data_IF_841042141705
#
_entry.id   IF_841042141705
#
_cell.length_a   1.000
_cell.length_b   1.000
_cell.length_c   1.000
_cell.angle_alpha   90.00
_cell.angle_beta   90.00
_cell.angle_gamma   90.00
#
_symmetry.space_group_name_H-M   'P 1'
#
loop_
_entity.id
_entity.type
_entity.pdbx_description
1 polymer ?
#
# COMPACT_ATOMS: atom_id res chain seq x y z
N UNK A 1 31.47 -2.15 -5.20
CA UNK A 1 32.88 -1.08 -5.93
C UNK A 1 32.85 -0.42 -4.34
N UNK A 2 33.42 0.71 -4.66
CA UNK A 2 33.42 1.41 -3.35
C UNK A 2 32.58 2.66 -4.00
N UNK A 3 32.09 3.78 -3.43
CA UNK A 3 30.70 4.51 -3.42
C UNK A 3 31.60 5.78 -4.62
N UNK A 4 32.38 5.88 -4.75
CA UNK A 4 32.85 6.63 -5.14
C UNK A 4 33.68 6.33 -7.05
N UNK A 5 33.61 5.38 -7.10
CA UNK A 5 33.66 4.45 -8.35
C UNK A 5 31.63 4.42 -8.61
N UNK A 6 30.94 3.90 -8.39
CA UNK A 6 29.77 4.09 -8.64
C UNK A 6 29.25 5.38 -9.18
N UNK A 7 29.94 6.14 -8.37
CA UNK A 7 29.53 7.93 -8.45
C UNK A 7 29.99 8.21 -10.08
N UNK A 8 31.29 7.63 -9.95
CA UNK A 8 31.75 8.31 -11.23
C UNK A 8 31.69 7.24 -12.57
N UNK A 9 31.04 6.26 -12.39
CA UNK A 9 30.33 5.68 -13.53
C UNK A 9 29.30 6.45 -13.93
N UNK A 10 28.28 6.99 -12.84
CA UNK A 10 27.35 7.59 -13.22
C UNK A 10 27.57 8.84 -14.34
N UNK A 11 28.66 9.82 -13.60
CA UNK A 11 29.22 10.58 -13.98
C UNK A 11 29.43 10.56 -15.54
N UNK A 12 30.45 9.42 -15.88
CA UNK A 12 30.43 8.93 -17.12
C UNK A 12 29.28 9.01 -18.29
N UNK A 13 28.52 7.90 -17.57
CA UNK A 13 27.44 7.66 -18.62
C UNK A 13 26.75 8.67 -19.09
N UNK A 14 26.21 9.95 -17.77
CA UNK A 14 25.78 11.22 -18.32
C UNK A 14 26.20 12.07 -19.03
N UNK A 15 27.63 11.85 -19.37
CA UNK A 15 28.69 13.32 -19.88
C UNK A 15 28.41 13.54 -21.69
N UNK A 16 27.58 11.57 -21.81
CA UNK A 16 27.41 11.53 -23.48
C UNK A 16 25.75 12.28 -23.89
N UNK A 17 24.99 12.70 -22.82
CA UNK A 17 23.58 13.43 -23.22
C UNK A 17 23.85 14.84 -23.61
N UNK A 18 23.23 15.18 -24.39
CA UNK A 18 23.58 16.72 -25.52
C UNK A 18 22.61 17.03 -25.01
N UNK A 19 21.32 16.63 -24.70
CA UNK A 19 20.05 17.32 -23.88
C UNK A 19 20.29 17.96 -22.49
N UNK A 20 21.42 17.67 -21.72
CA UNK A 20 21.22 18.11 -20.32
C UNK A 20 20.31 16.95 -19.59
N UNK A 21 19.36 16.62 -19.79
CA UNK A 21 18.56 16.01 -19.25
C UNK A 21 18.53 15.00 -18.30
N UNK A 22 19.98 13.72 -18.64
CA UNK A 22 20.35 13.29 -17.65
C UNK A 22 21.39 13.76 -16.78
N UNK A 23 21.88 14.95 -16.90
CA UNK A 23 22.28 15.49 -15.75
C UNK A 23 21.86 16.32 -14.78
N UNK A 24 20.45 17.01 -15.07
CA UNK A 24 19.43 17.49 -14.31
C UNK A 24 19.11 15.92 -13.24
N UNK A 25 18.62 14.74 -14.27
CA UNK A 25 18.34 13.36 -13.47
C UNK A 25 19.15 13.32 -12.47
N UNK A 26 20.84 13.24 -13.03
CA UNK A 26 22.05 12.84 -12.09
C UNK A 26 21.62 13.42 -10.24
N UNK A 27 21.45 14.93 -10.54
CA UNK A 27 21.14 15.85 -9.65
C UNK A 27 20.06 15.53 -8.60
N UNK A 28 18.89 15.58 -9.10
CA UNK A 28 17.30 14.80 -8.80
C UNK A 28 17.79 13.37 -7.79
N UNK A 29 17.92 12.79 -8.72
CA UNK A 29 18.81 11.23 -8.31
C UNK A 29 19.52 11.21 -7.12
N UNK A 30 20.26 12.36 -7.36
CA UNK A 30 21.37 12.09 -5.52
C UNK A 30 20.81 12.63 -4.84
N UNK A 31 19.96 13.38 -4.92
CA UNK A 31 18.95 14.09 -3.63
C UNK A 31 18.08 13.23 -2.75
N UNK A 32 17.32 12.77 -4.07
CA UNK A 32 16.40 11.58 -3.65
C UNK A 32 17.23 10.67 -3.03
N UNK A 33 17.91 10.22 -3.51
CA UNK A 33 18.95 8.48 -3.60
C UNK A 33 19.97 8.92 -2.04
N UNK A 34 20.27 10.12 -1.78
CA UNK A 34 21.10 10.52 -0.53
C UNK A 34 22.53 9.26 -0.69
N UNK A 35 22.97 9.14 0.54
CA UNK A 35 23.91 8.24 0.22
C UNK A 35 23.82 6.70 -0.38
N UNK A 36 24.76 6.46 -1.15
CA UNK A 36 24.45 5.17 -2.16
C UNK A 36 23.67 5.57 -3.02
N UNK A 37 22.94 6.33 -3.30
CA UNK A 37 21.87 6.48 -4.74
C UNK A 37 22.65 5.91 -6.20
N UNK A 38 23.90 5.54 -6.30
CA UNK A 38 24.57 4.93 -7.55
C UNK A 38 24.14 3.67 -7.39
N UNK A 39 23.99 2.95 -6.65
CA UNK A 39 24.40 1.58 -6.23
C UNK A 39 23.38 1.00 -7.41
N UNK A 40 21.52 1.27 -7.44
CA UNK A 40 21.23 0.25 -8.25
C UNK A 40 20.80 0.83 -9.65
N UNK A 41 21.28 2.05 -9.95
CA UNK A 41 21.65 2.81 -11.55
C UNK A 41 23.12 1.90 -12.36
N UNK A 42 23.79 1.98 -10.97
CA UNK A 42 25.21 0.68 -11.90
C UNK A 42 24.83 -0.45 -11.85
N UNK A 43 24.14 -0.62 -11.17
CA UNK A 43 23.75 -2.46 -11.05
C UNK A 43 22.60 -2.42 -12.96
N UNK A 44 22.11 -1.34 -12.84
CA UNK A 44 21.36 -1.62 -13.89
C UNK A 44 22.48 -1.22 -15.44
N UNK A 45 23.23 -0.82 -15.23
CA UNK A 45 24.09 0.07 -16.45
C UNK A 45 25.20 -1.44 -16.63
N UNK A 46 25.61 -2.37 -15.73
CA UNK A 46 25.97 -3.85 -15.96
C UNK A 46 25.48 -4.50 -16.55
N UNK A 47 23.91 -4.52 -16.95
CA UNK A 47 22.97 -5.30 -17.95
C UNK A 47 23.17 -4.24 -19.03
N UNK A 48 22.39 -3.26 -19.12
CA UNK A 48 22.34 -2.28 -20.00
C UNK A 48 22.49 -0.72 -19.95
N UNK A 49 23.95 0.13 -20.34
CA UNK A 49 24.28 1.49 -20.22
C UNK A 49 23.10 2.42 -20.56
N UNK A 50 22.42 1.71 -21.73
CA UNK A 50 21.48 2.64 -22.24
C UNK A 50 20.12 2.75 -21.05
N UNK A 51 19.53 1.69 -21.01
CA UNK A 51 18.79 1.66 -19.71
C UNK A 51 19.15 2.52 -18.76
N UNK A 52 19.89 2.05 -17.99
CA UNK A 52 20.83 3.28 -16.95
C UNK A 52 20.62 4.64 -17.34
N UNK A 53 21.20 4.82 -18.06
CA UNK A 53 21.07 6.93 -18.70
C UNK A 53 19.57 6.99 -19.18
N UNK A 54 18.81 6.12 -19.78
CA UNK A 54 17.24 6.57 -19.60
C UNK A 54 16.54 6.06 -18.53
N UNK A 55 17.12 5.30 -17.64
CA UNK A 55 16.50 5.90 -16.16
C UNK A 55 16.70 7.06 -15.38
N UNK A 56 17.83 7.72 -15.37
CA UNK A 56 18.58 8.83 -14.71
C UNK A 56 17.61 9.96 -15.75
N UNK A 57 17.66 10.58 -17.18
CA UNK A 57 17.44 11.33 -18.12
C UNK A 57 15.86 11.26 -17.56
N UNK A 58 14.94 9.98 -18.06
CA UNK A 58 13.50 10.34 -18.26
C UNK A 58 12.78 10.79 -16.68
N UNK A 59 12.88 9.39 -15.79
CA UNK A 59 12.42 9.56 -14.36
C UNK A 59 12.77 10.90 -13.62
N UNK A 60 14.11 10.83 -13.67
CA UNK A 60 14.74 12.04 -12.51
C UNK A 60 14.49 13.15 -13.03
N UNK A 61 15.24 13.10 -14.43
CA UNK A 61 15.40 14.54 -15.53
C UNK A 61 14.15 15.20 -16.23
N UNK A 62 13.38 14.11 -16.47
CA UNK A 62 11.97 14.85 -16.72
C UNK A 62 11.00 14.68 -16.29
N UNK A 63 10.35 13.85 -15.22
CA UNK A 63 9.69 13.76 -14.60
C UNK A 63 9.30 14.48 -13.16
N UNK A 64 10.36 14.07 -12.37
CA UNK A 64 10.64 14.18 -10.96
C UNK A 64 11.34 15.77 -11.04
N UNK A 65 12.01 16.41 -12.00
CA UNK A 65 12.24 17.76 -11.72
C UNK A 65 11.33 18.68 -12.15
N UNK A 66 10.34 18.04 -12.77
CA UNK A 66 9.27 19.43 -13.19
C UNK A 66 8.82 20.22 -11.94
N UNK A 67 9.13 21.67 -12.61
CA UNK A 67 8.29 22.08 -11.60
C UNK A 67 6.58 22.18 -11.28
N UNK A 68 6.41 22.70 -10.02
CA UNK A 68 4.86 22.46 -9.45
C UNK A 68 4.68 21.59 -7.80
N UNK A 69 5.04 20.47 -8.26
CA UNK A 69 5.06 19.30 -6.81
C UNK A 69 6.78 19.65 -6.29
N UNK A 70 7.06 19.73 -5.39
CA UNK A 70 7.99 19.76 -4.59
C UNK A 70 8.79 18.00 -4.69
N UNK A 71 9.85 17.95 -4.09
CA UNK A 71 10.36 16.21 -4.26
C UNK A 71 10.20 15.93 -2.83
N UNK A 72 9.19 16.68 -1.82
CA UNK A 72 8.73 15.55 -0.74
C UNK A 72 7.53 15.00 -1.37
N UNK A 73 6.34 15.70 -1.97
CA UNK A 73 4.91 15.45 -2.89
C UNK A 73 5.17 14.19 -3.55
N UNK A 74 6.47 14.37 -4.34
CA UNK A 74 6.57 13.23 -5.60
C UNK A 74 7.13 11.90 -4.99
N UNK A 75 7.65 12.09 -4.03
CA UNK A 75 7.88 11.08 -3.16
C UNK A 75 6.78 10.15 -2.16
N UNK A 76 6.06 10.80 -1.95
CA UNK A 76 4.72 10.85 -1.16
C UNK A 76 4.12 9.72 -2.07
N UNK A 77 3.69 10.21 -3.55
CA UNK A 77 3.24 9.99 -4.61
C UNK A 77 3.81 8.66 -5.12
N UNK A 78 4.96 8.65 -5.08
CA UNK A 78 5.60 7.71 -5.57
C UNK A 78 5.99 6.23 -4.45
N UNK A 79 5.83 6.51 -3.27
CA UNK A 79 5.62 5.72 -2.16
C UNK A 79 4.48 5.31 -2.61
N UNK A 80 3.39 5.90 -2.73
CA UNK A 80 1.77 5.26 -2.65
C UNK A 80 1.69 4.67 -3.47
N UNK A 81 2.58 4.79 -4.87
CA UNK A 81 2.11 4.26 -6.10
C UNK A 81 2.86 2.37 -6.03
N UNK A 82 4.40 2.53 -5.24
CA UNK A 82 5.01 1.42 -4.68
C UNK A 82 4.34 0.54 -3.92
N UNK A 83 3.91 1.16 -2.92
CA UNK A 83 2.71 0.58 -2.23
C UNK A 83 2.04 -0.26 -2.86
N UNK A 84 0.69 0.10 -3.32
CA UNK A 84 0.06 -0.45 -4.44
C UNK A 84 0.16 -1.41 -5.54
N UNK A 85 1.82 -1.32 -6.14
CA UNK A 85 2.38 -2.33 -6.82
C UNK A 85 2.29 -3.79 -6.10
N UNK A 86 3.08 -3.04 -4.53
CA UNK A 86 2.95 -4.50 -3.80
C UNK A 86 4.20 -5.49 -4.29
N UNK A 87 5.08 -5.60 -5.38
CA UNK A 87 6.14 -6.57 -5.83
C UNK A 87 7.58 -5.57 -6.38
N UNK A 88 7.63 -4.69 -5.90
CA UNK A 88 8.87 -3.75 -6.19
C UNK A 88 9.65 -3.39 -4.54
N UNK A 89 9.56 -3.88 -3.59
CA UNK A 89 10.22 -3.36 -2.06
C UNK A 89 11.26 -2.65 -1.77
N UNK A 90 11.97 -3.27 -2.76
CA UNK A 90 13.51 -2.51 -3.06
C UNK A 90 13.30 -1.25 -3.70
N UNK A 91 12.59 -1.00 -4.76
CA UNK A 91 12.40 0.55 -4.68
C UNK A 91 11.36 1.25 -3.65
N UNK A 92 10.89 0.23 -3.14
CA UNK A 92 9.84 0.68 -2.45
C UNK A 92 10.60 1.30 -1.19
N UNK A 93 11.55 1.20 -0.66
CA UNK A 93 12.41 1.11 0.37
C UNK A 93 12.98 2.26 -0.24
N UNK A 94 14.25 2.57 -1.19
CA UNK A 94 14.87 3.15 -1.83
C UNK A 94 13.82 5.00 -1.80
N UNK A 95 12.93 4.53 -2.48
CA UNK A 95 11.69 5.86 -2.11
C UNK A 95 11.72 6.49 -0.80
N UNK A 96 11.22 5.09 0.05
CA UNK A 96 10.78 5.97 1.65
C UNK A 96 12.36 6.21 2.28
N UNK A 97 13.59 6.01 1.87
CA UNK A 97 14.70 6.68 1.72
C UNK A 97 14.68 8.11 1.43
N UNK A 98 14.27 8.17 0.15
CA UNK A 98 13.97 9.36 -0.53
C UNK A 98 13.53 9.91 -0.05
N UNK A 99 11.97 10.01 0.38
CA UNK A 99 11.05 10.75 1.24
C UNK A 99 12.03 11.40 1.82
N UNK A 100 12.19 10.58 3.16
CA UNK A 100 13.31 10.97 4.13
C UNK A 100 14.61 12.17 3.52
N UNK A 101 15.38 11.91 2.59
CA UNK A 101 16.39 12.77 2.25
C UNK A 101 15.84 14.08 2.00
N UNK A 102 14.35 13.90 1.46
CA UNK A 102 13.84 15.55 0.66
C UNK A 102 12.60 16.11 1.71
N UNK A 103 13.05 15.94 2.87
CA UNK A 103 12.29 16.69 3.86
C UNK A 103 11.29 15.99 4.54
N UNK A 104 10.56 14.68 4.23
CA UNK A 104 9.61 14.05 5.01
C UNK A 104 10.08 13.49 6.43
N UNK A 105 8.94 12.91 6.76
CA UNK A 105 9.16 12.99 8.19
C UNK A 105 8.23 11.30 8.41
N UNK A 106 8.66 10.94 9.75
CA UNK A 106 8.18 9.87 10.27
C UNK A 106 6.34 9.74 10.35
N UNK A 107 6.30 10.72 10.34
CA UNK A 107 4.92 11.19 9.96
C UNK A 107 3.81 10.75 8.71
N UNK A 108 4.69 10.88 7.44
CA UNK A 108 4.48 10.62 6.20
C UNK A 108 4.64 9.33 6.05
N UNK A 109 6.00 8.71 6.31
CA UNK A 109 5.35 7.24 6.48
C UNK A 109 4.22 6.33 7.23
N UNK A 110 4.13 6.93 8.38
CA UNK A 110 3.27 6.14 9.40
C UNK A 110 1.98 6.54 8.30
N UNK A 111 1.75 8.05 7.86
CA UNK A 111 0.27 8.18 7.24
C UNK A 111 0.42 7.53 6.24
N UNK A 112 0.97 6.90 5.27
CA UNK A 112 0.83 6.14 4.54
C UNK A 112 0.52 4.84 4.65
N UNK A 113 0.90 4.29 5.60
CA UNK A 113 0.87 3.08 5.92
C UNK A 113 -1.18 2.66 6.16
N UNK A 114 -1.12 3.91 7.18
CA UNK A 114 -2.45 4.07 7.46
C UNK A 114 -3.19 4.28 6.06
N UNK A 115 -3.04 4.95 5.01
CA UNK A 115 -3.69 5.11 3.85
C UNK A 115 -3.81 4.04 3.17
N UNK A 116 -2.55 2.97 3.22
CA UNK A 116 -2.27 1.46 2.49
C UNK A 116 -3.31 0.63 2.87
N UNK A 117 -4.15 0.57 4.07
CA UNK A 117 -4.53 -0.48 4.54
C UNK A 117 -5.88 0.19 4.49
N UNK A 118 -6.22 1.20 3.96
CA UNK A 118 -7.29 1.90 3.91
C UNK A 118 -8.20 1.72 2.69
N UNK A 119 -7.04 2.11 1.50
CA UNK A 119 -7.09 1.71 0.29
C UNK A 119 -6.86 0.86 -0.35
N UNK A 120 -5.51 0.01 -0.09
CA UNK A 120 -5.05 -1.17 -0.49
C UNK A 120 -5.50 -2.56 0.62
N UNK A 121 -5.66 -2.51 1.62
CA UNK A 121 -6.10 -3.64 2.73
C UNK A 121 -4.78 -3.23 3.66
N UNK A 122 -5.08 -4.43 5.01
CA UNK A 122 -4.14 -4.49 5.72
C UNK A 122 -2.48 -5.26 4.92
N UNK A 123 -2.43 -6.24 4.26
CA UNK A 123 -1.54 -6.92 3.58
C UNK A 123 -0.55 -6.17 3.12
N UNK A 124 -0.51 -4.98 2.65
CA UNK A 124 0.11 -4.08 1.79
C UNK A 124 1.02 -3.56 2.70
N UNK A 125 -0.17 -2.65 3.94
CA UNK A 125 0.41 -2.12 5.18
C UNK A 125 1.65 -2.78 6.16
N UNK A 126 1.25 -4.16 6.47
CA UNK A 126 2.19 -5.04 7.05
C UNK A 126 3.33 -5.73 6.80
N UNK A 127 3.06 -5.27 5.60
CA UNK A 127 4.82 -5.93 4.48
C UNK A 127 5.72 -4.57 4.80
N UNK A 128 5.09 -3.67 4.35
CA UNK A 128 5.67 -2.42 4.26
C UNK A 128 6.11 -1.55 5.96
N UNK A 129 5.46 -2.47 6.64
CA UNK A 129 6.36 -1.86 8.70
C UNK A 129 7.39 -2.29 8.49
N UNK A 130 8.37 -3.38 8.15
CA UNK A 130 9.99 -3.32 8.31
C UNK A 130 10.20 -2.91 7.32
N UNK A 131 10.06 -2.15 6.20
CA UNK A 131 10.88 -1.12 5.56
C UNK A 131 10.47 -0.04 6.38
N UNK A 132 9.53 0.30 6.61
CA UNK A 132 9.92 2.23 7.39
C UNK A 132 10.23 1.53 8.62
N UNK A 133 9.98 0.70 9.57
CA UNK A 133 10.93 0.71 10.69
C UNK A 133 12.65 0.67 10.32
N UNK A 134 13.14 0.00 9.53
CA UNK A 134 14.30 -0.01 8.75
C UNK A 134 14.91 1.25 8.75
N UNK A 135 14.16 2.24 7.28
CA UNK A 135 14.69 3.79 7.22
C UNK A 135 14.06 4.36 8.45
N UNK A 136 13.72 4.39 9.27
CA UNK A 136 13.60 5.06 10.72
C UNK A 136 14.39 4.61 11.26
N UNK A 137 14.86 3.47 11.81
CA UNK A 137 15.60 2.80 12.56
C UNK A 137 17.30 3.71 12.42
N UNK A 138 17.20 3.55 11.16
CA UNK A 138 18.86 3.81 10.77
C UNK A 138 19.23 5.43 10.59
N UNK A 139 18.39 6.02 10.97
CA UNK A 139 18.50 7.90 11.32
C UNK A 139 18.27 8.23 12.50
N UNK A 140 18.20 7.23 13.43
CA UNK A 140 17.40 7.16 14.60
C UNK A 140 16.28 8.15 14.71
N UNK A 141 15.49 8.19 13.76
CA UNK A 141 13.92 8.86 13.35
C UNK A 141 13.15 8.40 14.21
N UNK A 142 12.86 7.32 14.65
CA UNK A 142 12.11 6.15 15.14
C UNK A 142 11.47 7.17 16.49
N UNK A 143 10.08 7.68 16.50
CA UNK A 143 9.72 8.80 17.81
C UNK A 143 8.43 7.83 18.19
N UNK A 144 7.46 7.87 19.14
CA UNK A 144 6.39 7.87 19.43
C UNK A 144 5.42 7.93 18.88
N UNK A 145 4.19 7.98 18.97
CA UNK A 145 3.06 7.43 17.96
C UNK A 145 2.64 8.83 17.58
N UNK A 146 2.95 9.69 16.46
CA UNK A 146 2.04 10.79 16.06
C UNK A 146 0.47 10.93 16.34
N UNK A 147 0.26 11.89 16.80
CA UNK A 147 -1.16 12.31 16.55
C UNK A 147 -1.78 12.59 15.53
N UNK A 148 -3.00 11.74 15.34
CA UNK A 148 -3.43 11.92 13.70
C UNK A 148 -4.38 13.15 14.14
N UNK A 149 -4.51 13.67 12.69
CA UNK A 149 -5.96 14.82 12.76
C UNK A 149 -7.26 14.57 12.51
N UNK A 150 -8.67 14.98 12.72
CA UNK A 150 -9.97 14.53 12.38
C UNK A 150 -9.98 15.15 11.54
N UNK A 151 -10.39 14.53 9.97
CA UNK A 151 -10.51 14.95 8.48
C UNK A 151 -12.16 14.11 8.37
N UNK A 152 -12.40 15.16 7.75
CA UNK A 152 -13.65 14.96 6.92
C UNK A 152 -14.02 13.70 5.83
N UNK A 153 -14.49 12.65 6.65
CA UNK A 153 -14.38 11.32 5.56
C UNK A 153 -14.73 12.11 4.19
N UNK A 154 -14.29 11.75 2.50
CA UNK A 154 -14.90 11.64 1.56
C UNK A 154 -15.99 10.97 1.60
N UNK A 155 -17.47 11.17 0.66
CA UNK A 155 -18.45 10.75 0.62
C UNK A 155 -18.22 10.24 -0.63
N UNK A 156 -17.32 8.66 -0.40
CA UNK A 156 -17.04 7.72 -1.80
C UNK A 156 -18.43 7.71 -2.23
N UNK A 157 -18.31 7.55 -3.66
CA UNK A 157 -19.64 7.38 -4.85
C UNK A 157 -20.47 7.69 -5.05
N UNK A 158 -21.20 6.87 -5.63
CA UNK A 158 -22.89 7.44 -6.17
C UNK A 158 -24.07 7.41 -4.81
N UNK A 159 -24.71 8.43 -4.17
CA UNK A 159 -25.82 8.10 -2.57
C UNK A 159 -26.44 7.17 -3.25
N UNK A 160 -26.94 7.07 -4.77
CA UNK A 160 -27.88 5.21 -4.97
C UNK A 160 -26.92 4.18 -4.74
N UNK A 161 -25.76 4.27 -5.10
CA UNK A 161 -24.78 3.26 -4.94
C UNK A 161 -24.79 2.88 -3.43
N UNK A 162 -24.50 4.10 -2.33
CA UNK A 162 -24.57 3.85 -1.13
C UNK A 162 -25.47 3.28 -0.33
N UNK A 163 -26.86 3.54 -0.85
CA UNK A 163 -28.31 3.13 -0.70
C UNK A 163 -28.16 1.97 -0.85
N UNK A 164 -28.00 1.47 -2.15
CA UNK A 164 -28.07 0.12 -2.47
C UNK A 164 -26.83 -1.15 -1.83
N UNK A 165 -25.97 -0.63 -1.50
CA UNK A 165 -24.75 -0.87 -0.52
C UNK A 165 -25.38 -1.17 0.85
N UNK A 166 -25.89 -0.11 1.77
CA UNK A 166 -26.68 -0.37 3.19
C UNK A 166 -27.39 -1.83 2.51
N UNK A 167 -28.73 -1.52 1.72
CA UNK A 167 -29.51 -2.44 1.93
C UNK A 167 -28.90 -4.42 1.50
N UNK A 168 -27.91 -4.39 1.02
CA UNK A 168 -26.85 -5.81 0.63
C UNK A 168 -26.05 -5.69 2.11
N UNK A 169 -25.21 -4.71 2.79
CA UNK A 169 -24.72 -4.93 3.93
C UNK A 169 -24.62 -3.11 4.76
N UNK A 170 -25.36 -3.16 5.69
CA UNK A 170 -25.40 -2.25 6.50
C UNK A 170 -24.05 -1.62 7.25
N UNK A 171 -23.52 -2.92 7.98
CA UNK A 171 -21.97 -3.20 8.26
C UNK A 171 -20.97 -2.31 7.94
N UNK A 172 -21.14 -2.91 6.35
CA UNK A 172 -20.32 -2.45 5.26
C UNK A 172 -20.10 -1.24 4.72
N UNK A 173 -21.41 -0.21 4.94
CA UNK A 173 -21.61 1.51 4.79
C UNK A 173 -20.84 1.75 5.89
N UNK A 174 -21.16 0.74 7.13
CA UNK A 174 -20.74 1.86 8.48
C UNK A 174 -19.12 1.63 8.82
N UNK A 175 -18.53 0.80 8.22
CA UNK A 175 -17.47 0.17 8.64
C UNK A 175 -16.32 1.31 7.24
N UNK A 176 -17.12 1.69 6.19
CA UNK A 176 -16.66 2.72 5.45
C UNK A 176 -16.32 4.06 6.43
N UNK A 177 -17.79 4.35 7.36
CA UNK A 177 -17.30 5.43 7.69
C UNK A 177 -16.42 5.69 9.02
N UNK A 178 -16.88 4.18 9.65
CA UNK A 178 -16.02 4.30 11.03
C UNK A 178 -14.91 4.30 10.72
N UNK A 179 -15.08 3.13 9.87
CA UNK A 179 -13.37 2.05 10.52
C UNK A 179 -12.35 3.03 9.14
N UNK A 180 -12.82 2.99 8.13
CA UNK A 180 -12.00 3.29 6.59
C UNK A 180 -11.59 5.07 6.92
N UNK A 181 -12.77 5.84 7.69
CA UNK A 181 -12.27 7.28 7.47
C UNK A 181 -12.02 7.52 8.94
N UNK A 182 -13.01 7.26 9.65
CA UNK A 182 -12.96 7.35 11.69
C UNK A 182 -11.74 6.93 12.10
N UNK A 183 -11.44 5.76 11.89
CA UNK A 183 -9.90 5.33 12.43
C UNK A 183 -8.74 5.73 11.67
N UNK A 184 -8.94 4.66 10.32
CA UNK A 184 -7.78 4.55 9.54
C UNK A 184 -7.09 6.16 8.96
N UNK A 185 -8.17 6.61 8.33
CA UNK A 185 -8.15 8.16 7.98
C UNK A 185 -7.44 9.22 8.89
N UNK A 186 -8.20 9.25 9.71
CA UNK A 186 -7.71 10.01 10.78
C UNK A 186 -6.92 9.91 11.50
N UNK A 187 -6.08 9.07 11.64
CA UNK A 187 -4.62 8.50 11.95
C UNK A 187 -3.73 9.25 10.86
N UNK A 188 -3.96 9.32 9.32
CA UNK A 188 -3.25 9.79 8.94
C UNK A 188 -2.42 11.33 8.63
N UNK A 189 -1.64 11.47 9.28
CA UNK A 189 -0.85 12.58 9.55
C UNK A 189 -0.71 13.64 8.10
N UNK A 190 -0.94 13.08 6.93
CA UNK A 190 -0.38 14.21 5.65
C UNK A 190 -2.11 14.86 6.16
N UNK A 191 -1.91 16.20 5.23
CA UNK A 191 -2.43 17.31 4.95
C UNK A 191 -3.74 16.94 4.04
N UNK A 192 -5.18 17.16 4.28
CA UNK A 192 -6.17 16.88 3.44
C UNK A 192 -5.82 16.91 1.74
N UNK A 193 -5.26 17.79 1.41
CA UNK A 193 -4.35 17.88 -0.10
C UNK A 193 -3.22 16.31 -0.46
N UNK A 194 -2.74 16.56 0.31
CA UNK A 194 -1.80 15.06 0.10
C UNK A 194 -2.40 13.71 0.32
N UNK A 195 -3.80 13.56 1.31
CA UNK A 195 -3.55 12.39 1.64
C UNK A 195 -4.59 12.05 0.60
N UNK A 196 -5.23 12.66 -0.52
CA UNK A 196 -6.33 12.72 -1.11
C UNK A 196 -5.42 12.37 -2.61
N UNK A 197 -4.18 12.90 -2.89
CA UNK A 197 -3.36 13.12 -4.08
C UNK A 197 -2.69 11.72 -3.66
N UNK A 198 -1.96 11.38 -2.64
CA UNK A 198 -1.90 9.77 -2.06
C UNK A 198 -2.53 8.38 -2.65
N UNK A 199 -3.85 8.76 -2.31
CA UNK A 199 -4.89 7.82 -2.15
C UNK A 199 -5.27 7.72 -3.88
N UNK A 200 -5.22 8.84 -4.13
CA UNK A 200 -5.17 8.55 -5.93
C UNK A 200 -4.07 8.15 -6.52
N UNK A 201 -3.05 8.21 -6.31
CA UNK A 201 -1.99 7.46 -6.54
C UNK A 201 -2.18 6.44 -6.33
N UNK A 202 -2.44 5.35 -5.21
CA UNK A 202 -2.50 4.17 -4.90
C UNK A 202 -3.83 3.26 -5.88
N UNK A 203 -4.83 4.57 -6.05
CA UNK A 203 -6.15 3.72 -6.87
C UNK A 203 -5.58 3.54 -8.26
N UNK A 204 -4.99 4.74 -8.74
CA UNK A 204 -4.55 4.83 -10.00
C UNK A 204 -3.72 3.93 -10.93
N UNK A 205 -2.61 3.51 -9.54
CA UNK A 205 -1.49 2.41 -10.11
C UNK A 205 -2.34 1.01 -11.14
N UNK A 206 -3.60 0.70 -10.50
CA UNK A 206 -4.46 -0.45 -10.56
C UNK A 206 -5.27 -0.16 -11.94
N UNK A 207 -5.69 1.43 -11.56
CA UNK A 207 -7.27 1.87 -12.24
C UNK A 207 -8.66 0.96 -12.22
N UNK A 208 -8.51 -0.07 -11.07
CA UNK A 208 -9.98 -1.01 -11.38
C UNK A 208 -10.92 -0.10 -10.72
N UNK A 209 -11.51 1.38 -9.76
CA UNK A 209 -12.12 1.62 -8.99
C UNK A 209 -11.84 2.85 -9.83
N UNK A 210 -12.28 3.53 -10.65
CA UNK A 210 -12.85 4.47 -10.99
C UNK A 210 -13.75 5.63 -10.27
N UNK A 211 -14.84 5.40 -9.68
CA UNK A 211 -15.86 6.21 -9.04
C UNK A 211 -15.01 6.17 -7.74
N UNK A 212 -14.42 5.38 -7.13
CA UNK A 212 -13.48 5.72 -5.80
C UNK A 212 -12.41 6.73 -5.86
N UNK A 213 -11.91 6.58 -7.18
CA UNK A 213 -10.42 7.18 -7.59
C UNK A 213 -11.30 8.70 -7.93
N UNK A 214 -11.89 9.03 -8.74
CA UNK A 214 -13.56 10.29 -8.75
C UNK A 214 -13.29 11.17 -7.46
N UNK A 215 -13.87 10.18 -6.46
CA UNK A 215 -13.92 10.70 -5.44
C UNK A 215 -12.87 11.79 -4.57
N UNK A 216 -11.41 10.58 -4.56
CA UNK A 216 -10.28 11.07 -4.39
C UNK A 216 -9.69 12.70 -5.08
N UNK A 217 -10.16 12.30 -6.86
CA UNK A 217 -9.39 13.48 -7.35
C UNK A 217 -10.55 14.73 -6.82
N UNK A 218 -11.30 14.70 -6.78
CA UNK A 218 -12.37 15.84 -6.51
C UNK A 218 -12.39 16.09 -4.83
N UNK A 219 -11.76 15.74 -3.67
CA UNK A 219 -11.37 16.07 -2.36
C UNK A 219 -9.79 16.08 -2.61
N UNK A 220 -8.92 15.95 -3.40
CA UNK A 220 -8.09 16.75 -3.50
C UNK A 220 -8.23 18.13 -3.78
N UNK A 221 -8.70 18.37 -5.11
CA UNK A 221 -8.64 19.71 -5.40
C UNK A 221 -9.70 20.51 -4.35
N UNK A 222 -10.47 20.12 -4.11
CA UNK A 222 -11.75 20.67 -2.91
C UNK A 222 -10.86 21.38 -1.32
N UNK A 223 -9.40 20.31 -1.17
CA UNK A 223 -8.67 20.68 -0.33
C UNK A 223 -7.49 21.77 -0.69
N UNK A 224 -7.40 21.86 -2.39
CA UNK A 224 -6.77 23.01 -2.38
C UNK A 224 -5.42 22.30 -3.49
N UNK A 225 -5.90 21.31 -4.09
CA UNK A 225 -4.85 20.63 -5.28
C UNK A 225 -5.29 21.48 -6.19
N UNK A 226 -4.39 21.75 -6.72
CA UNK A 226 -4.74 22.21 -8.37
C UNK A 226 -5.03 20.98 -9.42
N UNK A 227 -5.33 21.54 -10.46
CA UNK A 227 -5.49 20.43 -11.64
C UNK A 227 -4.20 19.71 -11.87
N UNK A 228 -3.07 21.17 -12.23
CA UNK A 228 -1.80 20.57 -12.51
C UNK A 228 -0.80 19.76 -11.34
N UNK A 229 -1.33 19.75 -10.55
CA UNK A 229 -0.88 18.70 -9.33
C UNK A 229 -1.35 17.37 -9.95
N UNK A 230 -2.86 17.19 -9.87
CA UNK A 230 -2.80 16.30 -10.65
C UNK A 230 -2.74 15.31 -11.41
N UNK A 231 -2.42 16.40 -12.92
CA UNK A 231 -1.88 16.11 -14.02
C UNK A 231 -0.32 15.83 -14.24
N UNK A 232 0.06 16.15 -12.57
CA UNK A 232 1.85 15.61 -12.64
C UNK A 232 2.23 14.11 -11.76
N UNK A 233 0.79 13.78 -10.78
CA UNK A 233 0.50 12.69 -10.26
C UNK A 233 0.33 11.78 -11.55
N UNK A 234 -0.37 12.11 -12.34
CA UNK A 234 -0.47 10.80 -13.70
C UNK A 234 0.62 10.63 -14.10
N UNK A 235 1.58 11.73 -14.05
CA UNK A 235 2.75 12.01 -15.02
C UNK A 235 3.78 10.65 -13.84
N UNK A 236 3.49 10.91 -13.26
CA UNK A 236 4.48 9.99 -12.08
C UNK A 236 3.65 8.41 -11.99
N UNK A 237 2.45 8.13 -11.67
CA UNK A 237 1.75 7.12 -12.73
C UNK A 237 2.40 6.21 -13.51
N UNK A 238 2.42 6.62 -14.62
CA UNK A 238 3.25 6.24 -16.07
C UNK A 238 4.39 6.29 -15.97
N UNK A 239 5.12 6.20 -14.61
CA UNK A 239 6.70 6.00 -14.55
C UNK A 239 6.85 4.81 -14.48
N UNK A 240 5.75 4.47 -12.63
CA UNK A 240 5.68 3.27 -11.51
C UNK A 240 5.08 2.58 -11.66
N UNK A 241 3.99 3.03 -12.87
CA UNK A 241 3.06 1.87 -12.60
C UNK A 241 2.66 1.75 -14.18
N UNK A 242 2.89 2.47 -15.33
CA UNK A 242 3.18 2.24 -16.56
C UNK A 242 2.04 3.51 -17.40
N UNK A 243 2.38 3.79 -18.73
CA UNK A 243 1.22 4.18 -19.23
C UNK A 243 0.05 3.54 -19.39
N UNK A 244 -0.34 2.33 -19.45
CA UNK A 244 -2.05 2.06 -19.74
C UNK A 244 -2.73 2.59 -18.13
N UNK A 245 -2.15 2.35 -16.81
CA UNK A 245 -2.80 2.74 -15.89
C UNK A 245 -2.65 4.23 -15.91
N UNK A 246 -2.04 5.31 -16.20
CA UNK A 246 -1.90 6.29 -16.57
C UNK A 246 -2.98 7.33 -17.33
N UNK A 247 -3.14 6.36 -18.36
CA UNK A 247 -4.30 6.70 -19.55
C UNK A 247 -5.33 6.27 -18.62
N UNK A 248 -5.86 5.33 -18.31
CA UNK A 248 -6.86 5.00 -17.60
C UNK A 248 -7.42 6.03 -16.56
N UNK A 249 -6.29 6.13 -15.61
CA UNK A 249 -6.41 6.74 -14.63
C UNK A 249 -6.75 8.45 -15.23
N UNK A 250 -5.75 9.34 -15.91
CA UNK A 250 -6.47 10.24 -17.15
C UNK A 250 -7.97 10.72 -17.68
N UNK A 251 -8.57 9.54 -18.41
CA UNK A 251 -9.92 9.75 -18.46
C UNK A 251 -11.01 9.25 -16.98
N UNK A 252 -10.44 8.92 -16.27
CA UNK A 252 -10.74 9.02 -14.70
C UNK A 252 -11.21 10.72 -14.10
N UNK A 253 -9.81 11.31 -14.31
CA UNK A 253 -9.32 12.65 -13.96
C UNK A 253 -10.77 13.43 -14.83
N UNK A 254 -10.80 13.50 -16.70
CA UNK A 254 -11.27 14.10 -16.92
C UNK A 254 -12.60 14.12 -16.56
N UNK A 255 -13.34 13.00 -15.86
CA UNK A 255 -14.65 13.17 -16.18
C UNK A 255 -15.07 13.40 -14.24
N UNK A 256 -13.88 13.71 -13.73
CA UNK A 256 -14.08 14.47 -12.43
C UNK A 256 -13.81 15.33 -12.27
N UNK A 257 -13.25 16.06 -13.43
CA UNK A 257 -13.40 17.68 -13.68
C UNK A 257 -14.79 18.28 -15.07
N UNK A 258 -14.70 17.54 -15.49
CA UNK A 258 -16.48 17.80 -16.10
C UNK A 258 -17.54 17.90 -15.22
N UNK A 259 -17.52 17.20 -14.53
CA UNK A 259 -18.76 17.04 -13.83
C UNK A 259 -19.10 18.21 -12.76
N UNK A 260 -20.46 18.53 -12.42
CA UNK A 260 -20.64 19.65 -11.45
C UNK A 260 -20.33 19.43 -10.04
N UNK A 261 -19.97 20.32 -9.30
CA UNK A 261 -19.44 20.23 -7.73
C UNK A 261 -20.78 19.59 -7.47
N UNK A 262 -20.97 18.90 -6.64
CA UNK A 262 -21.59 18.26 -5.70
C UNK A 262 -21.54 18.56 -4.07
N UNK A 263 -22.33 18.99 -3.47
CA UNK A 263 -22.41 19.95 -2.08
C UNK A 263 -21.68 18.79 -1.38
N UNK A 264 -20.62 19.15 -0.70
CA UNK A 264 -20.15 17.98 0.18
C UNK A 264 -20.79 17.95 1.73
N UNK A 265 -21.88 16.87 1.66
CA UNK A 265 -22.84 16.46 2.61
C UNK A 265 -22.21 14.94 3.67
N UNK A 266 -20.78 15.30 3.63
CA UNK A 266 -20.24 14.92 4.36
C UNK A 266 -19.83 15.06 5.89
N UNK A 267 -20.88 14.22 6.72
CA UNK A 267 -20.63 14.40 8.10
C UNK A 267 -19.62 14.27 9.21
N UNK A 268 -19.58 14.88 10.10
CA UNK A 268 -18.12 14.60 10.77
C UNK A 268 -18.32 13.37 10.99
N UNK A 269 -17.36 12.20 10.91
CA UNK A 269 -17.37 11.08 11.47
C UNK A 269 -16.05 10.85 13.12
N UNK A 270 -17.04 10.13 13.95
CA UNK A 270 -16.11 9.69 14.94
C UNK A 270 -15.67 8.17 14.86
N UNK A 271 -14.56 7.90 15.64
CA UNK A 271 -14.34 6.36 15.79
C UNK A 271 -15.66 5.74 16.48
N UNK A 272 -15.88 4.46 16.49
CA UNK A 272 -16.40 3.38 16.98
C UNK A 272 -16.59 3.49 18.68
N UNK A 273 -17.29 3.94 19.10
CA UNK A 273 -17.76 4.05 20.20
C UNK A 273 -17.27 2.66 21.45
N UNK A 274 -17.19 1.44 20.93
CA UNK A 274 -17.03 0.81 22.03
C UNK A 274 -15.63 -0.50 21.22
N UNK A 275 -14.91 0.63 20.98
CA UNK A 275 -13.25 0.07 20.51
C UNK A 275 -12.86 -1.06 21.64
N UNK A 276 -12.88 -0.83 22.98
CA UNK A 276 -12.19 -2.01 24.19
C UNK A 276 -12.83 -3.63 23.63
N UNK A 277 -14.27 -3.31 23.31
CA UNK A 277 -14.86 -4.85 23.10
C UNK A 277 -14.68 -5.67 21.97
N UNK A 278 -14.84 -3.99 20.45
CA UNK A 278 -13.89 -4.69 19.63
C UNK A 278 -12.48 -5.45 20.06
N UNK A 279 -11.77 -5.21 20.20
CA UNK A 279 -10.29 -5.37 20.42
C UNK A 279 -10.63 -6.76 21.43
N UNK A 280 -11.07 -6.75 22.59
CA UNK A 280 -11.56 -8.04 23.18
C UNK A 280 -11.91 -9.31 22.42
N UNK A 281 -12.80 -9.02 22.16
CA UNK A 281 -13.53 -9.66 20.90
C UNK A 281 -12.22 -10.54 19.34
N UNK A 282 -11.70 -9.39 19.05
CA UNK A 282 -10.91 -9.40 17.77
C UNK A 282 -9.59 -10.65 18.50
N UNK A 283 -9.14 -9.89 19.19
CA UNK A 283 -7.96 -10.56 19.95
C UNK A 283 -8.18 -12.48 20.74
N UNK A 284 -9.58 -12.78 21.46
CA UNK A 284 -10.07 -14.13 21.41
C UNK A 284 -10.44 -14.75 19.96
N UNK A 285 -10.94 -13.97 18.71
CA UNK A 285 -11.01 -14.69 17.56
C UNK A 285 -9.76 -15.26 17.19
N UNK A 286 -8.67 -14.25 17.22
CA UNK A 286 -7.40 -13.96 16.43
C UNK A 286 -6.66 -15.56 17.14
N UNK A 287 -6.24 -15.05 18.49
CA UNK A 287 -6.15 -16.26 19.23
C UNK A 287 -6.83 -17.97 19.16
N UNK A 288 -7.99 -18.08 18.81
CA UNK A 288 -8.17 -19.35 18.69
C UNK A 288 -8.03 -19.70 17.10
N UNK A 289 -8.27 -18.70 15.88
CA UNK A 289 -7.71 -19.03 14.71
C UNK A 289 -5.97 -19.07 14.51
N UNK A 290 -5.20 -18.63 14.83
CA UNK A 290 -4.12 -18.30 14.32
C UNK A 290 -2.82 -19.02 14.73
N UNK A 291 -3.15 -20.21 15.78
CA UNK A 291 -2.29 -20.99 16.52
C UNK A 291 -0.89 -19.81 16.81
N UNK A 292 -1.25 -19.07 17.21
CA UNK A 292 -0.45 -18.28 17.92
C UNK A 292 0.57 -17.27 17.21
N UNK A 293 0.53 -17.26 15.34
CA UNK A 293 0.99 -16.62 14.82
C UNK A 293 0.54 -15.56 14.70
N UNK A 294 -0.59 -15.10 15.26
CA UNK A 294 -1.43 -13.88 14.97
C UNK A 294 -1.41 -13.03 15.65
N UNK A 295 -0.52 -13.70 17.23
CA UNK A 295 0.13 -12.35 17.64
C UNK A 295 1.57 -11.48 17.38
N UNK A 296 2.24 -12.09 16.39
CA UNK A 296 3.53 -11.97 15.89
C UNK A 296 3.12 -10.81 15.17
N UNK A 297 2.48 -10.77 14.71
CA UNK A 297 1.47 -10.23 12.96
C UNK A 297 1.01 -8.71 13.91
N UNK A 298 0.95 -8.66 15.26
CA UNK A 298 0.05 -7.36 15.99
C UNK A 298 1.26 -6.89 16.40
N UNK A 299 2.17 -8.05 16.96
CA UNK A 299 3.55 -6.93 17.34
C UNK A 299 4.47 -6.51 16.57
N UNK A 300 4.63 -6.91 15.15
CA UNK A 300 5.24 -5.76 14.27
C UNK A 300 5.12 -4.96 13.74
N UNK A 301 3.85 -4.12 14.72
CA UNK A 301 2.90 -2.60 14.43
C UNK A 301 3.91 -2.13 15.79
N UNK A 302 4.30 -2.23 17.35
CA UNK A 302 4.52 -1.93 17.89
C UNK A 302 5.51 -0.48 18.38
N UNK A 303 6.41 -0.35 17.68
CA UNK A 303 7.54 0.49 17.72
C UNK A 303 7.43 1.71 16.41
N UNK A 304 5.93 1.31 15.38
CA UNK A 304 6.44 2.20 14.01
C UNK A 304 4.38 2.50 14.25
N UNK A 305 3.75 1.95 14.47
CA UNK A 305 2.91 2.36 14.04
C UNK A 305 1.00 1.55 14.87
N UNK A 306 1.19 1.37 16.49
CA UNK A 306 1.27 0.72 17.11
C UNK A 306 -0.57 0.52 17.24
N UNK A 307 -1.09 2.15 17.23
CA UNK A 307 -2.87 1.85 16.74
C UNK A 307 -3.29 1.05 15.35
N UNK A 308 -2.53 1.15 14.01
CA UNK A 308 -2.65 0.16 13.54
C UNK A 308 -2.47 -0.74 13.46
N UNK A 309 -2.03 -1.36 13.99
CA UNK A 309 -1.92 -3.53 15.04
C UNK A 309 -3.47 -3.35 15.77
N UNK A 310 -3.64 -2.27 16.38
CA UNK A 310 -4.80 -2.40 17.26
C UNK A 310 -5.92 -2.17 16.20
N UNK A 311 -6.05 -1.77 15.41
CA UNK A 311 -7.16 -1.20 14.67
C UNK A 311 -7.31 -2.76 13.67
N UNK A 312 -5.97 -3.41 13.63
CA UNK A 312 -6.21 -4.72 12.71
C UNK A 312 -6.70 -5.56 13.58
N UNK A 313 -6.49 -5.72 14.90
CA UNK A 313 -7.20 -6.68 15.50
C UNK A 313 -8.44 -6.22 15.90
N UNK A 314 -8.78 -5.18 16.29
CA UNK A 314 -10.32 -4.28 16.14
C UNK A 314 -11.57 -5.03 14.85
N UNK A 315 -10.91 -4.22 14.13
CA UNK A 315 -11.88 -5.03 12.36
C UNK A 315 -11.78 -6.03 11.65
N UNK A 316 -10.54 -6.18 11.66
CA UNK A 316 -10.45 -8.01 11.02
C UNK A 316 -10.82 -8.92 11.97
N UNK A 317 -10.43 -9.23 12.78
CA UNK A 317 -10.56 -10.05 13.77
C UNK A 317 -12.18 -9.79 14.67
N UNK A 318 -12.34 -8.85 15.47
CA UNK A 318 -13.28 -8.00 16.21
C UNK A 318 -14.53 -7.61 15.14
N UNK A 319 -14.38 -7.60 14.22
CA UNK A 319 -15.72 -7.05 13.16
C UNK A 319 -16.02 -8.05 12.18
N UNK A 320 -15.13 -8.82 11.74
CA UNK A 320 -14.80 -9.69 10.29
C UNK A 320 -15.04 -10.90 10.47
N UNK A 321 -13.75 -11.36 10.60
CA UNK A 321 -13.73 -13.06 11.05
C UNK A 321 -14.22 -13.20 12.22
N UNK A 322 -14.91 -12.60 13.27
CA UNK A 322 -16.14 -13.47 14.40
C UNK A 322 -17.59 -13.54 14.05
N UNK A 323 -17.46 -12.88 12.72
CA UNK A 323 -19.12 -12.83 12.65
C UNK A 323 -20.02 -14.57 12.35
N UNK A 324 -20.86 -15.17 12.67
CA UNK A 324 -21.43 -16.19 12.54
C UNK A 324 -22.06 -16.70 11.20
N UNK A 325 -21.97 -15.99 10.67
CA UNK A 325 -22.69 -16.00 9.00
C UNK A 325 -21.70 -17.09 8.43
N UNK A 326 -20.54 -17.58 8.33
CA UNK A 326 -19.45 -18.40 7.86
C UNK A 326 -18.79 -19.10 9.32
N UNK A 327 -18.27 -20.39 9.03
CA UNK A 327 -17.93 -20.97 9.69
C UNK A 327 -16.29 -20.90 9.67
N UNK A 328 -15.66 -21.07 11.13
CA UNK A 328 -14.05 -20.75 10.71
C UNK A 328 -13.19 -20.66 9.82
N UNK A 329 -13.57 -22.14 9.59
CA UNK A 329 -12.49 -23.06 8.44
C UNK A 329 -12.84 -22.09 6.76
N UNK A 330 -14.13 -21.91 6.59
CA UNK A 330 -14.72 -21.17 5.44
C UNK A 330 -14.14 -20.36 5.44
N UNK A 331 -13.88 -19.46 6.39
CA UNK A 331 -13.73 -17.83 6.58
C UNK A 331 -11.77 -17.87 6.30
N UNK A 332 -11.24 -18.53 6.90
CA UNK A 332 -9.71 -18.98 6.39
C UNK A 332 -9.04 -19.40 4.90
N UNK A 333 -10.22 -20.31 4.56
CA UNK A 333 -10.35 -20.89 2.83
C UNK A 333 -10.65 -19.71 1.64
N UNK A 334 -11.57 -18.61 2.58
CA UNK A 334 -11.62 -17.80 1.71
C UNK A 334 -10.67 -16.73 1.76
N UNK A 335 -10.14 -16.20 2.62
CA UNK A 335 -8.62 -15.55 2.54
C UNK A 335 -7.59 -15.95 2.01
N UNK A 336 -7.31 -17.48 1.99
CA UNK A 336 -6.41 -17.86 1.32
C UNK A 336 -6.32 -17.73 -0.09
N UNK A 337 -7.96 -18.16 -0.79
CA UNK A 337 -8.50 -17.71 -1.82
C UNK A 337 -8.28 -16.27 -2.85
N UNK A 338 -8.70 -15.44 -1.36
CA UNK A 338 -8.45 -13.88 -1.94
C UNK A 338 -6.64 -13.93 -2.27
N UNK A 339 -6.22 -14.09 -0.95
CA UNK A 339 -4.82 -13.84 -1.09
C UNK A 339 -3.83 -14.46 -2.10
N UNK A 340 -4.06 -15.50 -2.36
CA UNK A 340 -3.44 -16.51 -3.79
C UNK A 340 -4.17 -15.77 -4.81
N UNK A 341 -5.04 -15.37 -4.56
CA UNK A 341 -5.55 -14.26 -6.35
C UNK A 341 -5.51 -13.25 -6.23
N UNK A 342 -4.39 -12.31 -5.45
CA UNK A 342 -3.77 -11.39 -5.49
C UNK A 342 -2.50 -11.39 -6.14
N UNK A 343 -1.57 -12.26 -5.86
CA UNK A 343 -0.39 -12.49 -6.51
C UNK A 343 0.68 -12.16 -6.57
N UNK A 344 0.74 -10.63 -5.10
CA UNK A 344 1.35 -10.10 -5.07
C UNK A 344 2.67 -10.36 -3.97
N UNK A 345 4.77 -9.97 -4.17
CA UNK A 345 5.11 -10.50 -2.63
C UNK A 345 4.38 -10.00 -1.61
N UNK A 346 3.41 -8.72 -1.55
CA UNK A 346 2.81 -8.66 -0.13
C UNK A 346 1.86 -9.61 0.18
N UNK A 347 1.05 -9.97 -0.77
CA UNK A 347 0.23 -11.28 -0.18
C UNK A 347 0.64 -12.42 0.55
N UNK A 348 2.14 -12.81 -0.08
CA UNK A 348 2.96 -13.97 0.70
C UNK A 348 2.91 -14.31 1.89
N UNK A 349 3.26 -13.56 2.67
CA UNK A 349 2.95 -13.76 3.90
C UNK A 349 1.79 -13.93 5.12
N UNK A 350 0.98 -12.82 4.65
CA UNK A 350 -0.06 -13.12 4.80
C UNK A 350 -1.08 -14.67 4.54
N UNK A 351 -0.60 -15.07 3.14
CA UNK A 351 -1.10 -16.24 3.17
C UNK A 351 -0.56 -17.66 3.70
N UNK A 352 0.59 -17.53 3.59
CA UNK A 352 0.90 -18.59 5.06
C UNK A 352 0.65 -18.51 6.38
N UNK A 353 -0.02 -17.52 6.75
CA UNK A 353 -0.58 -17.03 8.25
C UNK A 353 -1.85 -17.84 7.94
N UNK A 354 -2.87 -17.41 6.91
CA UNK A 354 -3.53 -17.87 6.70
C UNK A 354 -4.05 -19.33 6.19
N UNK A 355 -2.89 -20.03 5.48
CA UNK A 355 -2.91 -21.25 5.53
C UNK A 355 -2.65 -22.19 6.93
N UNK A 356 -1.86 -21.45 7.53
CA UNK A 356 -1.41 -21.95 9.20
C UNK A 356 -3.17 -21.90 9.69
N UNK A 357 -3.62 -20.71 9.82
CA UNK A 357 -5.09 -20.23 10.35
C UNK A 357 -5.96 -21.75 9.96
N UNK A 358 -6.31 -22.06 8.77
CA UNK A 358 -7.10 -22.78 8.21
C UNK A 358 -6.58 -24.32 8.71
N UNK A 359 -5.54 -24.47 8.56
CA UNK A 359 -4.93 -25.90 9.39
C UNK A 359 -5.43 -26.40 10.67
N UNK A 360 -5.18 -25.00 11.47
CA UNK A 360 -5.55 -24.80 13.04
C UNK A 360 -7.12 -25.31 13.22
N UNK A 361 -7.99 -24.59 11.93
CA UNK A 361 -9.40 -24.39 12.34
C UNK A 361 -10.32 -26.08 11.68
N UNK A 362 -9.07 -26.79 11.41
CA UNK A 362 -9.80 -28.02 10.39
C UNK A 362 -9.93 -28.37 9.61
N UNK A 363 -9.61 -26.96 8.64
CA UNK A 363 -9.00 -27.78 6.89
C UNK A 363 -8.08 -28.54 7.09
N UNK A 364 -8.31 -29.63 6.13
CA UNK A 364 -7.25 -30.22 5.39
C UNK A 364 -6.55 -29.45 4.11
N UNK A 365 -4.99 -30.55 3.91
CA UNK A 365 -4.32 -29.96 2.90
C UNK A 365 -4.70 -30.33 1.47
N UNK A 366 -5.89 -31.32 1.69
CA UNK A 366 -6.44 -30.80 -0.03
C UNK A 366 -7.62 -29.90 -0.37
N UNK A 367 -8.31 -30.05 1.00
CA UNK A 367 -9.13 -28.46 0.87
C UNK A 367 -8.17 -26.92 0.79
N UNK A 368 -7.12 -26.81 1.11
CA UNK A 368 -6.11 -26.06 0.45
C UNK A 368 -5.90 -25.69 -0.64
N UNK A 369 -5.59 -26.61 -1.09
CA UNK A 369 -4.79 -27.26 -2.23
C UNK A 369 -6.06 -26.89 -3.48
N UNK A 370 -7.14 -27.64 -3.05
CA UNK A 370 -8.20 -26.86 -4.19
C UNK A 370 -8.72 -25.77 -4.18
N UNK A 371 -8.84 -24.91 -3.16
CA UNK A 371 -9.43 -23.51 -2.31
C UNK A 371 -8.18 -22.83 -3.60
N UNK A 372 -7.09 -22.94 -3.59
CA UNK A 372 -5.82 -22.12 -4.19
C UNK A 372 -5.99 -22.82 -5.80
N UNK A 373 -6.25 -23.90 -6.35
CA UNK A 373 -6.43 -24.34 -7.94
C UNK A 373 -7.68 -23.55 -8.34
N UNK A 374 -8.26 -23.31 -7.26
CA UNK A 374 -9.97 -23.03 -8.13
C UNK A 374 -9.29 -21.71 -8.61
N UNK A 375 -8.64 -20.33 -8.31
CA UNK A 375 -8.43 -19.62 -8.49
C UNK A 375 -7.36 -19.25 -9.98
N UNK A 376 -6.84 -20.19 -10.66
CA UNK A 376 -6.27 -20.58 -11.46
C UNK A 376 -7.12 -19.87 -12.35
N UNK A 377 -8.12 -20.50 -12.78
CA UNK A 377 -8.86 -19.40 -14.43
C UNK A 377 -9.14 -18.12 -14.16
N UNK A 378 -8.52 -17.02 -13.03
CA UNK A 378 -9.20 -16.04 -12.54
C UNK A 378 -7.34 -15.20 -12.46
N UNK A 379 -6.32 -16.00 -11.70
CA UNK A 379 -5.22 -15.74 -11.20
C UNK A 379 -4.11 -16.14 -12.33
N UNK A 380 -4.08 -17.05 -12.91
CA UNK A 380 -3.29 -17.63 -13.91
C UNK A 380 -2.72 -18.68 -13.80
N UNK A 381 -1.55 -19.45 -14.13
CA UNK A 381 -0.82 -20.29 -13.74
C UNK A 381 0.71 -19.71 -12.49
N UNK A 382 0.98 -18.64 -13.33
CA UNK A 382 2.26 -18.45 -12.08
C UNK A 382 2.02 -18.56 -10.87
N UNK A 383 1.00 -17.01 -10.22
CA UNK A 383 0.32 -16.87 -8.92
C UNK A 383 -0.13 -18.16 -8.72
N UNK A 384 -0.66 -18.79 -8.80
CA UNK A 384 -1.00 -20.16 -8.25
C UNK A 384 0.01 -21.30 -8.15
N UNK A 385 0.87 -21.55 -9.17
CA UNK A 385 2.13 -21.82 -8.46
C UNK A 385 2.65 -21.59 -7.37
N UNK A 386 3.25 -20.32 -7.50
CA UNK A 386 3.57 -19.58 -5.96
C UNK A 386 3.12 -19.62 -5.06
N UNK A 387 1.53 -19.55 -4.97
CA UNK A 387 0.80 -20.20 -3.79
C UNK A 387 0.65 -21.03 -3.23
N UNK A 388 0.71 -22.17 -3.94
CA UNK A 388 1.10 -24.03 -4.05
C UNK A 388 2.05 -24.28 -3.17
N UNK A 389 3.13 -23.57 -3.51
CA UNK A 389 4.56 -23.65 -3.17
C UNK A 389 4.92 -22.96 -1.64
N UNK A 390 4.52 -22.26 -1.19
CA UNK A 390 4.02 -21.18 -0.08
C UNK A 390 2.97 -22.62 0.72
N UNK A 391 2.00 -22.84 0.46
CA UNK A 391 1.23 -24.20 0.94
C UNK A 391 1.82 -25.04 1.17
N UNK A 392 3.06 -25.52 0.47
CA UNK A 392 3.85 -26.69 0.19
C UNK A 392 4.68 -26.89 1.49
N UNK A 393 4.98 -25.44 1.60
CA UNK A 393 6.15 -25.11 2.79
C UNK A 393 5.60 -25.45 4.11
N UNK A 394 4.40 -24.43 4.26
CA UNK A 394 3.66 -24.65 5.26
C UNK A 394 3.08 -26.36 5.96
N UNK A 395 2.61 -26.72 4.97
CA UNK A 395 2.37 -28.75 5.08
C UNK A 395 3.65 -29.35 5.93
N UNK A 396 4.65 -28.95 4.92
CA UNK A 396 5.79 -29.26 5.71
C UNK A 396 6.42 -28.97 7.63
N UNK A 397 5.70 -28.03 7.91
CA UNK A 397 5.98 -27.05 8.69
C UNK A 397 5.37 -27.38 10.13
N UNK A 398 3.98 -27.80 9.52
CA UNK A 398 2.64 -28.36 10.41
C UNK A 398 3.24 -30.28 10.50
N UNK A 399 3.50 -30.68 9.61
CA UNK A 399 4.08 -32.07 9.64
C UNK A 399 5.24 -32.19 10.61
N UNK A 400 6.01 -31.19 10.76
CA UNK A 400 7.17 -31.55 11.57
C UNK A 400 6.29 -30.71 13.20
N UNK A 401 5.60 -29.93 13.26
CA UNK A 401 5.45 -29.65 14.61
C UNK A 401 4.36 -30.61 15.50
N UNK A 402 3.73 -31.77 14.51
CA UNK A 402 2.97 -32.28 14.59
C UNK A 402 4.07 -34.01 15.31
N UNK A 403 5.07 -33.86 14.69
CA UNK A 403 5.93 -34.88 15.01
C UNK A 403 6.92 -34.61 16.15
N UNK A 404 6.45 -33.42 17.04
CA UNK A 404 7.52 -33.12 18.29
C UNK A 404 6.40 -32.88 19.39
N UNK A 405 5.09 -32.69 19.06
CA UNK A 405 4.10 -32.72 20.15
C UNK A 405 3.88 -33.99 20.47
#
# INVERSE_FOLDING_TARGET
MSTDLEETKLADLVSVDTTGRARVGLAVLREVGGRGYAGPVCALAGVSEDLARLTIAFPYGEVLSRPGLGLRERQIITVSILLAHGSAQSQLRFHMDGLLNVGGSQDDLTGLLYLAAAVLGFPAAINAVPIVRSALSERDLLAGPASGQAISAPSFGNPNARATLKDISADFVAWQSEIAAGDLLAQCALDPRLLHIAAAAMLATHAKHPSILIGHFRSALSAGATKSDLEELLIQVSVYAGFPSALNAAGVLRSALEAPDQPDNSAPVSPPSNQAERFRRGAEVLSATSAGSGADVVDTFEDVAPDLGRILVEHCYGDIFCRPGLAPKTRELAACSALAAMGTVTAEKPLAVHIDAALNVGADQAQIVETILNTLPYAGYPTVEKALLIAAERFANAAIAKKLA
#
